data_IF_028199049146
#
_entry.id   IF_028199049146
#
_cell.length_a   1.000
_cell.length_b   1.000
_cell.length_c   1.000
_cell.angle_alpha   90.00
_cell.angle_beta   90.00
_cell.angle_gamma   90.00
#
_symmetry.space_group_name_H-M   'P 1'
#
loop_
_entity.id
_entity.type
_entity.pdbx_description
1 polymer ?
#
# COMPACT_ATOMS: atom_id res chain seq x y z
N UNK A 1 -65.05 0.69 5.52
CA UNK A 1 -64.76 0.05 4.26
C UNK A 1 -64.00 1.04 3.79
N UNK A 2 -63.06 2.10 3.75
CA UNK A 2 -62.16 2.61 3.24
C UNK A 2 -60.69 2.23 2.94
N UNK A 3 -60.14 1.57 3.13
CA UNK A 3 -58.83 1.48 3.14
C UNK A 3 -58.15 0.63 1.76
N UNK A 4 -59.27 -0.08 0.97
CA UNK A 4 -59.11 -0.82 -0.06
C UNK A 4 -58.96 0.17 -1.15
N UNK A 5 -59.72 1.48 -1.47
CA UNK A 5 -59.64 2.19 -2.65
C UNK A 5 -58.11 3.15 -2.56
N UNK A 6 -57.19 3.03 -2.03
CA UNK A 6 -56.26 3.04 -2.24
C UNK A 6 -55.06 2.11 -2.39
N UNK A 7 -53.95 1.75 -2.89
CA UNK A 7 -53.81 0.91 -3.53
C UNK A 7 -52.11 0.64 -2.05
N UNK A 8 -52.26 -0.45 -1.80
CA UNK A 8 -51.01 -0.74 -0.64
C UNK A 8 -49.76 0.07 -1.45
N UNK A 9 -49.15 0.89 -0.78
CA UNK A 9 -48.26 1.94 -0.81
C UNK A 9 -47.19 0.56 -0.60
N UNK A 10 -46.56 0.11 -1.14
CA UNK A 10 -44.88 -0.23 -1.54
C UNK A 10 -44.12 0.62 -1.44
N UNK A 11 -43.89 0.94 -0.41
CA UNK A 11 -42.64 1.46 0.47
C UNK A 11 -41.60 1.55 -1.23
N UNK A 12 -41.25 2.22 -1.56
CA UNK A 12 -39.65 1.62 -2.54
C UNK A 12 -38.60 1.18 -1.33
N UNK A 13 -37.51 0.67 -2.49
CA UNK A 13 -36.39 0.23 -1.48
C UNK A 13 -35.68 1.99 -1.30
N UNK A 14 -34.92 1.48 0.33
CA UNK A 14 -34.32 2.85 0.49
C UNK A 14 -33.69 3.43 0.01
N UNK A 15 -33.20 2.85 -0.89
CA UNK A 15 -32.15 2.93 -2.73
C UNK A 15 -32.24 3.71 -3.33
N UNK A 16 -33.80 3.46 -3.91
CA UNK A 16 -34.63 3.91 -5.14
C UNK A 16 -35.60 5.75 -4.37
N UNK A 17 -35.62 5.68 -3.04
CA UNK A 17 -35.56 6.98 -2.44
C UNK A 17 -34.63 8.07 -2.76
N UNK A 18 -33.87 7.18 -2.44
CA UNK A 18 -32.44 7.90 -1.70
C UNK A 18 -31.70 9.06 -2.79
N UNK A 19 -32.29 8.58 -4.74
CA UNK A 19 -32.11 9.23 -5.79
C UNK A 19 -32.61 10.71 -5.97
N UNK A 20 -34.40 10.33 -4.89
CA UNK A 20 -35.06 11.30 -5.42
C UNK A 20 -35.06 12.55 -4.22
N UNK A 21 -33.95 12.03 -3.23
CA UNK A 21 -34.37 13.16 -1.28
C UNK A 21 -33.80 14.32 -2.18
N UNK A 22 -32.88 14.89 -3.22
CA UNK A 22 -32.89 16.05 -3.71
C UNK A 22 -33.83 17.28 -3.90
N UNK A 23 -34.86 16.08 -5.33
CA UNK A 23 -35.75 16.73 -5.43
C UNK A 23 -36.70 16.49 -4.84
N UNK A 24 -37.41 15.77 -3.64
CA UNK A 24 -38.57 16.23 -2.73
C UNK A 24 -37.96 17.20 -2.13
N UNK A 25 -36.57 17.34 -1.51
CA UNK A 25 -36.40 18.56 -0.67
C UNK A 25 -36.61 19.68 -1.40
N UNK A 26 -36.50 19.83 -2.87
CA UNK A 26 -37.11 21.18 -3.29
C UNK A 26 -38.45 21.14 -3.37
N UNK A 27 -38.90 20.50 -3.75
CA UNK A 27 -40.34 20.26 -3.34
C UNK A 27 -41.30 20.80 -2.37
N UNK A 28 -40.44 20.56 -1.47
CA UNK A 28 -40.93 20.60 0.35
C UNK A 28 -40.64 22.18 0.32
N UNK A 29 -39.26 22.24 0.07
CA UNK A 29 -38.98 23.65 -0.05
C UNK A 29 -39.92 24.99 -0.54
N UNK A 30 -40.04 24.31 -2.04
CA UNK A 30 -40.92 25.12 -2.61
C UNK A 30 -42.35 25.69 -1.81
N UNK A 31 -43.17 24.47 -1.40
CA UNK A 31 -44.21 24.22 -0.64
C UNK A 31 -44.10 25.25 0.67
N UNK A 32 -43.19 25.09 1.29
CA UNK A 32 -42.44 25.88 2.05
C UNK A 32 -42.55 27.37 2.01
N UNK A 33 -41.84 27.72 0.95
CA UNK A 33 -41.80 28.90 0.68
C UNK A 33 -43.00 29.84 -0.02
N UNK A 34 -44.38 28.82 -0.30
CA UNK A 34 -45.40 29.15 -0.90
C UNK A 34 -46.29 29.34 0.71
N UNK A 35 -46.36 28.45 1.69
CA UNK A 35 -46.88 28.88 2.90
C UNK A 35 -46.58 29.95 3.94
N UNK A 36 -45.11 30.59 3.99
CA UNK A 36 -44.64 31.56 3.78
C UNK A 36 -45.42 32.54 3.52
N UNK A 37 -45.77 32.76 2.01
CA UNK A 37 -46.33 33.65 1.09
C UNK A 37 -47.45 33.92 1.28
N UNK A 38 -48.05 33.09 2.33
CA UNK A 38 -49.73 33.20 2.46
C UNK A 38 -50.07 33.57 4.15
N UNK A 39 -48.88 34.23 4.38
CA UNK A 39 -49.03 34.82 5.82
C UNK A 39 -49.47 33.52 7.09
N UNK A 40 -49.12 32.33 6.57
CA UNK A 40 -49.53 31.09 8.09
C UNK A 40 -48.71 32.04 9.30
N UNK A 41 -49.62 31.26 10.31
CA UNK A 41 -49.37 31.66 11.69
C UNK A 41 -47.72 30.69 12.35
N UNK A 42 -46.56 31.16 12.86
CA UNK A 42 -45.17 31.50 12.75
C UNK A 42 -45.42 29.60 13.37
N UNK A 43 -46.42 29.14 14.45
CA UNK A 43 -46.61 28.11 14.44
C UNK A 43 -46.52 26.84 13.71
N UNK A 44 -47.00 27.10 12.89
CA UNK A 44 -47.57 25.81 11.66
C UNK A 44 -46.40 26.52 11.02
N UNK A 45 -46.05 27.30 10.91
CA UNK A 45 -44.11 27.53 9.99
C UNK A 45 -43.09 26.68 10.75
N UNK A 46 -43.50 26.75 11.76
CA UNK A 46 -42.06 26.30 12.79
C UNK A 46 -42.28 24.78 12.48
N UNK A 47 -43.52 23.93 12.29
CA UNK A 47 -43.71 22.61 12.11
C UNK A 47 -42.87 21.56 10.59
N UNK A 48 -43.19 22.77 10.02
CA UNK A 48 -42.46 22.63 8.61
C UNK A 48 -41.38 23.01 8.27
N UNK A 49 -40.59 23.91 9.52
CA UNK A 49 -39.37 24.66 9.30
C UNK A 49 -38.53 23.32 9.78
N UNK A 50 -38.85 22.51 10.94
CA UNK A 50 -38.40 21.43 11.74
C UNK A 50 -38.86 20.25 10.80
N UNK A 51 -39.64 20.01 10.32
CA UNK A 51 -39.29 18.72 9.12
C UNK A 51 -38.16 18.91 7.29
N UNK A 52 -38.30 20.03 7.53
CA UNK A 52 -37.07 20.86 6.36
C UNK A 52 -35.64 20.45 7.00
N UNK A 53 -35.56 20.83 8.43
CA UNK A 53 -34.36 20.69 8.88
C UNK A 53 -33.76 19.07 9.04
N UNK A 54 -34.91 17.99 9.26
CA UNK A 54 -34.66 16.59 9.44
C UNK A 54 -34.53 16.12 7.87
N UNK A 55 -35.70 16.48 7.01
CA UNK A 55 -34.80 16.03 6.02
C UNK A 55 -33.66 16.84 5.02
N UNK A 56 -33.30 17.11 5.42
CA UNK A 56 -31.74 18.58 5.05
C UNK A 56 -31.01 17.33 5.22
N UNK A 57 -30.88 16.88 6.92
CA UNK A 57 -30.00 16.13 7.47
C UNK A 57 -29.93 14.84 6.83
N UNK A 58 -31.53 14.31 7.17
CA UNK A 58 -31.69 13.42 6.02
C UNK A 58 -30.91 12.61 4.79
N UNK A 59 -31.40 13.85 3.93
CA UNK A 59 -30.46 13.94 2.26
C UNK A 59 -29.16 13.89 2.67
N UNK A 60 -28.52 14.91 3.09
CA UNK A 60 -26.83 14.17 3.26
C UNK A 60 -26.82 13.27 3.73
N UNK A 61 -27.61 12.68 4.82
CA UNK A 61 -26.64 11.11 5.29
C UNK A 61 -26.73 10.36 4.63
N UNK A 62 -28.28 10.46 3.77
CA UNK A 62 -27.96 9.08 2.61
C UNK A 62 -27.49 8.87 1.23
N UNK A 63 -27.43 10.25 0.94
CA UNK A 63 -26.22 10.82 0.11
C UNK A 63 -24.59 10.09 0.05
N UNK A 64 -24.21 10.44 1.34
CA UNK A 64 -22.83 10.09 1.77
C UNK A 64 -22.69 8.79 2.16
N UNK A 65 -23.83 7.91 2.20
CA UNK A 65 -24.33 6.55 2.68
C UNK A 65 -24.39 5.96 1.31
N UNK A 66 -25.09 5.73 0.36
CA UNK A 66 -24.89 5.40 -1.29
C UNK A 66 -23.11 5.93 -2.00
N UNK A 67 -22.84 6.69 -1.70
CA UNK A 67 -21.23 6.64 -1.93
C UNK A 67 -20.63 6.09 -1.55
N UNK A 68 -20.39 5.74 0.22
CA UNK A 68 -19.75 4.79 0.60
C UNK A 68 -20.15 3.32 -0.06
N UNK A 69 -20.90 3.03 0.02
CA UNK A 69 -21.79 1.75 -0.78
C UNK A 69 -21.39 1.40 -2.02
N UNK A 70 -21.08 2.94 -3.25
CA UNK A 70 -19.97 2.69 -4.76
C UNK A 70 -18.47 2.58 -4.41
N UNK A 71 -18.03 3.08 -3.11
CA UNK A 71 -16.82 2.97 -2.34
C UNK A 71 -16.47 1.34 -1.99
N UNK A 72 -17.45 0.90 -2.02
CA UNK A 72 -17.39 -0.69 -1.18
C UNK A 72 -16.66 -1.58 -2.68
N UNK A 73 -17.65 -0.88 -3.81
CA UNK A 73 -18.14 -2.06 -5.03
C UNK A 73 -17.16 -1.60 -5.92
N UNK A 74 -16.22 -0.80 -5.45
CA UNK A 74 -15.05 -0.39 -6.58
C UNK A 74 -13.94 -1.79 -6.65
N UNK A 75 -13.61 -1.59 -8.06
CA UNK A 75 -12.48 -3.03 -8.60
C UNK A 75 -11.42 -2.19 -8.67
N UNK A 76 -10.26 -2.94 -8.66
CA UNK A 76 -9.00 -2.83 -8.65
C UNK A 76 -8.61 -3.58 -10.19
N UNK A 77 -8.27 -2.36 -10.96
CA UNK A 77 -7.93 -2.84 -12.86
C UNK A 77 -6.69 -3.44 -12.59
N UNK A 78 -5.61 -3.58 -11.58
CA UNK A 78 -4.01 -3.65 -11.82
C UNK A 78 -3.68 -3.23 -12.73
N UNK A 79 -3.87 -2.11 -13.41
CA UNK A 79 -3.27 -1.44 -14.04
C UNK A 79 -2.41 -0.32 -13.84
N UNK A 80 -1.07 0.10 -13.52
CA UNK A 80 -0.04 1.12 -13.11
C UNK A 80 -0.37 2.31 -14.10
N UNK A 81 -0.50 3.39 -13.94
CA UNK A 81 -0.07 4.63 -14.83
C UNK A 81 1.35 5.19 -14.50
N UNK A 82 1.99 5.17 -16.04
CA UNK A 82 3.34 5.76 -15.95
C UNK A 82 3.28 7.28 -16.81
N UNK A 83 1.91 7.68 -16.95
CA UNK A 83 1.50 8.98 -17.54
C UNK A 83 0.93 9.81 -17.13
N UNK A 84 1.62 10.91 -16.71
CA UNK A 84 0.70 12.41 -16.21
C UNK A 84 1.32 13.02 -14.69
N UNK A 85 0.42 13.45 -14.41
CA UNK A 85 0.59 13.97 -12.95
C UNK A 85 0.93 12.97 -11.77
N UNK A 86 0.60 11.70 -11.47
CA UNK A 86 0.79 10.54 -10.63
C UNK A 86 1.89 9.84 -11.59
N UNK A 87 2.67 8.79 -11.07
CA UNK A 87 3.18 7.99 -11.78
C UNK A 87 3.29 6.86 -10.37
N UNK A 88 3.10 5.53 -10.77
CA UNK A 88 2.95 4.24 -9.60
C UNK A 88 1.69 4.06 -9.01
N UNK A 89 0.89 4.33 -9.79
CA UNK A 89 -0.49 4.29 -8.98
C UNK A 89 -1.84 3.74 -9.67
N UNK A 90 -2.57 3.18 -9.79
CA UNK A 90 -3.77 2.47 -10.41
C UNK A 90 -4.55 3.96 -10.44
N UNK A 91 -6.01 3.58 -10.74
CA UNK A 91 -7.36 4.38 -11.10
C UNK A 91 -7.75 4.28 -9.83
N UNK A 92 -7.47 3.23 -9.19
CA UNK A 92 -8.43 3.26 -7.99
C UNK A 92 -8.74 4.17 -6.88
N UNK A 93 -7.52 5.21 -6.28
CA UNK A 93 -7.34 5.87 -5.71
C UNK A 93 -8.37 7.50 -6.04
N UNK A 94 -8.03 6.87 -7.46
CA UNK A 94 -8.58 8.76 -8.37
C UNK A 94 -10.16 8.34 -8.60
N UNK A 95 -10.21 7.32 -8.81
CA UNK A 95 -12.17 6.72 -8.37
C UNK A 95 -12.89 7.17 -7.39
N UNK A 96 -11.72 6.75 -6.31
CA UNK A 96 -12.61 7.46 -4.83
C UNK A 96 -12.53 8.52 -4.58
N UNK A 97 -11.51 9.48 -4.92
CA UNK A 97 -11.70 10.68 -4.72
C UNK A 97 -12.87 11.23 -5.72
N UNK A 98 -13.32 11.02 -6.88
CA UNK A 98 -13.85 11.69 -7.98
C UNK A 98 -15.36 11.06 -7.44
N UNK A 99 -15.66 10.10 -6.80
CA UNK A 99 -16.70 9.88 -5.62
C UNK A 99 -17.50 10.73 -4.80
N UNK A 100 -16.05 10.80 -3.92
CA UNK A 100 -16.21 12.19 -2.55
C UNK A 100 -16.33 13.23 -3.27
N UNK A 101 -15.94 13.79 -4.28
CA UNK A 101 -16.27 15.02 -5.03
C UNK A 101 -17.37 15.14 -5.59
N UNK A 102 -17.94 14.45 -6.05
CA UNK A 102 -19.10 14.32 -6.41
C UNK A 102 -20.24 14.73 -5.48
N UNK A 103 -19.96 13.88 -4.34
CA UNK A 103 -20.98 13.60 -3.19
C UNK A 103 -21.34 14.68 -2.52
N UNK A 104 -19.92 15.33 -2.26
CA UNK A 104 -19.64 16.99 -1.54
C UNK A 104 -20.29 17.95 -2.90
N UNK A 105 -20.29 17.90 -3.92
CA UNK A 105 -21.07 18.57 -4.40
C UNK A 105 -22.36 18.85 -4.37
N UNK A 106 -23.06 17.47 -4.95
CA UNK A 106 -24.44 17.26 -4.39
C UNK A 106 -25.22 17.93 -3.07
N UNK A 107 -24.37 16.90 -2.08
CA UNK A 107 -24.79 17.98 -1.07
C UNK A 107 -24.57 19.41 -0.86
N UNK A 108 -23.57 20.20 -1.23
CA UNK A 108 -23.36 21.52 -1.27
C UNK A 108 -24.70 21.89 -2.24
N UNK A 109 -25.26 21.76 -3.36
CA UNK A 109 -26.44 22.02 -3.95
C UNK A 109 -27.76 21.63 -3.52
N UNK A 110 -27.46 20.86 -2.57
CA UNK A 110 -29.08 20.11 -2.43
C UNK A 110 -29.37 20.59 -1.04
N UNK A 111 -28.71 20.03 0.25
CA UNK A 111 -29.02 19.96 1.11
C UNK A 111 -28.13 21.24 2.05
N UNK A 112 -27.37 21.89 1.74
CA UNK A 112 -26.54 22.79 2.61
C UNK A 112 -27.02 23.87 2.17
N UNK A 113 -27.55 24.09 0.68
CA UNK A 113 -28.13 25.84 0.22
C UNK A 113 -29.12 25.71 1.64
N UNK A 114 -29.18 27.56 1.22
CA UNK A 114 -30.63 27.38 2.76
C UNK A 114 -31.50 28.50 1.69
N UNK A 115 -32.66 28.52 2.34
CA UNK A 115 -33.36 29.10 2.02
C UNK A 115 -34.57 30.08 2.87
N UNK A 116 -35.69 30.83 2.51
CA UNK A 116 -36.37 31.86 3.38
C UNK A 116 -36.47 30.92 5.23
N UNK A 117 -36.40 31.33 5.76
CA UNK A 117 -35.91 31.08 7.29
C UNK A 117 -35.73 29.91 7.47
N UNK A 118 -34.50 29.83 6.95
CA UNK A 118 -33.67 28.28 7.03
C UNK A 118 -32.71 28.71 7.96
N UNK A 119 -32.14 27.57 9.12
CA UNK A 119 -31.23 28.52 9.34
C UNK A 119 -29.70 27.76 8.73
N UNK A 120 -28.67 27.58 8.78
CA UNK A 120 -27.48 27.00 7.76
C UNK A 120 -27.78 25.94 8.82
N UNK A 121 -27.64 24.31 7.98
CA UNK A 121 -27.45 23.60 8.40
C UNK A 121 -26.74 22.73 9.93
N UNK A 122 -25.16 23.19 9.31
CA UNK A 122 -24.27 22.94 9.71
C UNK A 122 -23.68 23.97 11.08
N UNK A 123 -24.68 24.57 11.31
CA UNK A 123 -24.43 25.34 12.89
C UNK A 123 -24.99 24.36 13.94
N UNK A 124 -26.31 23.42 13.71
CA UNK A 124 -26.62 22.87 14.09
C UNK A 124 -25.67 21.23 14.57
N UNK A 125 -25.17 21.26 15.77
CA UNK A 125 -24.61 19.87 16.52
C UNK A 125 -24.49 18.68 16.22
N UNK A 126 -25.66 18.42 16.08
CA UNK A 126 -26.65 16.99 15.43
C UNK A 126 -26.70 17.11 13.99
N UNK A 127 -26.30 17.97 12.96
CA UNK A 127 -25.82 17.65 11.47
C UNK A 127 -24.16 17.56 11.42
N UNK A 128 -23.67 18.26 12.33
CA UNK A 128 -21.87 18.27 12.46
C UNK A 128 -21.49 16.72 12.67
N UNK A 129 -22.13 16.07 13.73
CA UNK A 129 -21.87 14.52 14.12
C UNK A 129 -22.19 13.96 13.04
N UNK A 130 -23.23 14.37 12.23
CA UNK A 130 -23.85 13.35 11.75
C UNK A 130 -22.88 13.32 9.81
N UNK A 131 -22.57 14.52 9.56
CA UNK A 131 -21.42 14.62 8.36
C UNK A 131 -20.00 14.16 9.03
N UNK A 132 -19.69 14.20 10.09
CA UNK A 132 -18.42 13.24 10.55
C UNK A 132 -18.49 11.78 10.43
N UNK A 133 -19.50 11.51 11.17
CA UNK A 133 -19.94 9.74 11.23
C UNK A 133 -19.74 9.40 9.55
N UNK A 134 -20.52 10.18 8.66
CA UNK A 134 -20.90 10.00 7.53
C UNK A 134 -19.34 10.13 6.44
N UNK A 135 -18.55 10.89 7.17
CA UNK A 135 -16.70 11.02 6.08
C UNK A 135 -16.48 9.83 6.73
N UNK A 136 -16.15 9.50 8.12
CA UNK A 136 -15.55 8.27 8.46
C UNK A 136 -15.51 7.14 7.74
N UNK A 137 -17.37 6.84 7.65
CA UNK A 137 -17.73 5.91 7.17
C UNK A 137 -17.07 6.05 5.92
N UNK A 138 -17.33 6.42 5.20
CA UNK A 138 -16.74 6.80 3.27
C UNK A 138 -15.10 6.00 3.91
N UNK A 139 -13.98 7.04 4.42
CA UNK A 139 -12.84 7.00 4.49
C UNK A 139 -12.41 5.53 4.96
N UNK A 140 -13.23 4.99 5.83
CA UNK A 140 -12.99 3.61 6.26
C UNK A 140 -14.01 2.11 5.47
N UNK A 141 -14.57 2.81 4.61
CA UNK A 141 -15.16 1.73 3.61
C UNK A 141 -14.00 1.93 2.41
N UNK A 142 -13.36 2.96 2.21
CA UNK A 142 -11.92 2.47 1.14
C UNK A 142 -10.47 2.19 1.80
N UNK A 143 -10.64 2.49 3.05
CA UNK A 143 -9.62 1.99 3.89
C UNK A 143 -9.39 0.36 3.94
N UNK A 144 -11.39 -0.11 3.79
CA UNK A 144 -11.48 -1.50 3.82
C UNK A 144 -11.28 -2.26 2.33
N UNK A 145 -11.57 -1.41 1.37
CA UNK A 145 -11.46 -1.81 -0.02
C UNK A 145 -10.28 -2.24 0.11
N UNK A 146 -9.09 -1.25 0.19
CA UNK A 146 -7.18 -1.65 0.43
C UNK A 146 -6.46 -2.80 1.13
N UNK A 147 -7.56 -2.84 2.25
CA UNK A 147 -7.44 -3.85 3.11
C UNK A 147 -7.62 -5.09 2.40
N UNK A 148 -9.00 -5.11 1.92
CA UNK A 148 -9.02 -6.99 0.99
C UNK A 148 -8.49 -6.93 0.30
N UNK A 149 -7.72 -6.17 -0.80
CA UNK A 149 -7.13 -6.22 -1.54
C UNK A 149 -5.82 -6.92 -1.50
N UNK A 150 -5.12 -6.25 -0.33
CA UNK A 150 -3.97 -7.06 0.45
C UNK A 150 -4.13 -8.10 1.35
N UNK A 151 -5.22 -8.37 1.55
CA UNK A 151 -5.74 -10.15 2.40
C UNK A 151 -6.07 -11.26 1.83
N UNK A 152 -6.38 -10.85 0.39
CA UNK A 152 -7.38 -11.53 -0.69
C UNK A 152 -6.27 -12.38 -1.27
N UNK A 153 -5.83 -13.71 -0.69
CA UNK A 153 -5.20 -14.78 -1.10
C UNK A 153 -5.72 -15.64 -1.15
N UNK A 154 -6.76 -15.75 -1.65
CA UNK A 154 -7.87 -16.60 -2.15
C UNK A 154 -8.17 -16.57 -4.19
N UNK A 155 -7.40 -16.08 -4.42
CA UNK A 155 -7.90 -16.15 -6.18
C UNK A 155 -6.53 -16.60 -7.23
N UNK A 156 -6.55 -18.26 -6.74
CA UNK A 156 -6.00 -18.77 -8.27
C UNK A 156 -4.41 -19.02 -8.12
N UNK A 157 -3.63 -18.44 -7.31
CA UNK A 157 -2.22 -18.83 -7.26
C UNK A 157 -2.11 -20.21 -7.05
N UNK A 158 -2.13 -21.46 -8.01
CA UNK A 158 -1.98 -22.97 -7.79
C UNK A 158 -0.02 -22.80 -7.26
N UNK A 159 -0.45 -24.17 -6.49
CA UNK A 159 1.05 -24.86 -5.95
C UNK A 159 2.01 -24.60 -6.51
N UNK A 160 2.18 -24.37 -7.56
CA UNK A 160 3.51 -24.13 -8.57
C UNK A 160 4.05 -22.87 -9.40
N UNK A 161 3.65 -21.68 -8.06
CA UNK A 161 4.71 -20.83 -7.92
C UNK A 161 5.17 -20.21 -6.39
N UNK A 162 6.30 -21.23 -6.72
CA UNK A 162 7.16 -21.40 -5.16
C UNK A 162 8.03 -20.12 -5.57
N UNK A 163 8.55 -18.84 -5.09
CA UNK A 163 9.95 -18.31 -5.41
C UNK A 163 10.53 -18.47 -5.82
N UNK A 164 10.83 -18.80 -6.71
CA UNK A 164 12.37 -19.23 -7.43
C UNK A 164 13.40 -18.21 -7.41
N UNK A 165 13.38 -18.46 -5.80
CA UNK A 165 15.21 -18.19 -5.13
C UNK A 165 16.04 -18.78 -5.63
N UNK A 166 16.16 -19.81 -5.76
CA UNK A 166 16.92 -21.00 -6.08
C UNK A 166 17.62 -21.76 -7.47
N UNK A 167 18.45 -20.37 -8.65
CA UNK A 167 18.45 -21.19 -9.59
C UNK A 167 19.75 -21.65 -9.74
N UNK A 168 20.26 -21.84 -8.82
CA UNK A 168 21.60 -22.52 -8.56
C UNK A 168 21.54 -24.32 -8.57
N UNK A 169 20.62 -24.41 -8.21
CA UNK A 169 20.51 -26.09 -8.17
C UNK A 169 19.56 -26.31 -9.37
N UNK A 170 20.63 -27.24 -10.34
CA UNK A 170 20.19 -27.51 -11.78
C UNK A 170 18.99 -28.23 -12.13
N UNK A 171 17.75 -27.94 -11.97
CA UNK A 171 16.34 -27.87 -12.30
C UNK A 171 15.95 -26.90 -13.39
N UNK A 172 15.82 -27.28 -14.95
CA UNK A 172 15.30 -27.13 -15.83
C UNK A 172 14.12 -25.99 -15.46
N UNK A 173 13.47 -24.83 -14.96
CA UNK A 173 12.07 -25.20 -14.95
C UNK A 173 11.14 -24.39 -16.36
N UNK A 174 10.66 -25.17 -16.88
CA UNK A 174 9.80 -25.14 -17.74
C UNK A 174 8.44 -24.51 -17.66
N UNK A 175 8.56 -23.26 -17.51
CA UNK A 175 7.69 -22.14 -17.25
C UNK A 175 6.97 -21.68 -18.65
N UNK A 176 6.81 -22.47 -19.67
CA UNK A 176 6.00 -22.42 -20.45
C UNK A 176 4.65 -22.98 -20.61
N UNK A 177 4.00 -23.04 -19.76
CA UNK A 177 2.53 -23.75 -20.09
C UNK A 177 1.31 -22.64 -19.85
N UNK A 178 0.93 -22.65 -21.10
CA UNK A 178 -0.11 -21.38 -21.52
C UNK A 178 -1.15 -21.82 -20.91
N UNK A 179 -2.23 -21.03 -19.83
CA UNK A 179 -3.30 -21.22 -19.68
C UNK A 179 -4.14 -20.05 -19.86
N UNK A 180 -5.07 -20.20 -21.00
CA UNK A 180 -5.69 -18.77 -22.08
C UNK A 180 -6.75 -18.86 -21.37
N UNK A 181 -6.88 -18.35 -19.76
CA UNK A 181 -8.19 -17.86 -19.08
C UNK A 181 -8.43 -16.69 -18.36
N UNK A 182 -7.42 -16.33 -17.90
CA UNK A 182 -8.02 -15.16 -16.87
C UNK A 182 -6.27 -14.43 -17.04
N UNK A 183 -5.89 -13.67 -18.30
CA UNK A 183 -4.07 -12.66 -18.26
C UNK A 183 -4.12 -11.76 -17.56
N UNK A 184 -5.11 -11.14 -17.21
CA UNK A 184 -5.05 -9.78 -16.60
C UNK A 184 -4.55 -9.57 -14.97
N UNK A 185 -4.43 -10.90 -14.19
CA UNK A 185 -4.11 -10.16 -12.93
C UNK A 185 -3.04 -10.58 -12.63
N UNK A 186 -2.13 -9.26 -11.58
CA UNK A 186 -0.61 -9.93 -11.43
C UNK A 186 -0.19 -11.13 -10.33
N UNK A 187 0.46 -11.27 -10.08
CA UNK A 187 0.84 -12.69 -9.33
C UNK A 187 1.23 -11.57 -7.74
N UNK A 188 0.42 -11.94 -6.62
CA UNK A 188 0.10 -11.65 -5.51
C UNK A 188 1.76 -10.76 -5.33
N UNK A 189 2.40 -10.74 -4.98
CA UNK A 189 3.87 -9.69 -4.52
C UNK A 189 3.71 -8.60 -5.51
N UNK A 190 3.34 -8.81 -6.75
CA UNK A 190 3.23 -7.58 -7.38
C UNK A 190 1.60 -6.98 -6.94
N UNK A 191 0.63 -7.31 -7.03
CA UNK A 191 -0.39 -7.04 -5.82
C UNK A 191 -0.71 -6.34 -4.81
N UNK A 192 0.19 -6.85 -3.96
CA UNK A 192 0.75 -6.12 -2.15
C UNK A 192 1.63 -4.73 -3.02
N UNK A 193 2.70 -4.73 -3.61
CA UNK A 193 2.96 -3.38 -4.17
C UNK A 193 2.23 -2.75 -5.01
N UNK A 194 1.42 -3.39 -5.86
CA UNK A 194 0.42 -1.81 -6.12
C UNK A 194 -0.48 -1.27 -4.73
N UNK A 195 -1.01 -2.24 -4.11
CA UNK A 195 -1.36 -1.48 -3.35
C UNK A 195 -1.05 -0.63 -2.33
N UNK A 196 0.31 -1.44 -1.81
CA UNK A 196 0.92 -0.03 -1.38
C UNK A 196 0.85 1.10 -1.65
N UNK A 197 1.23 1.31 -3.27
CA UNK A 197 1.81 2.47 -3.72
C UNK A 197 0.45 3.08 -3.85
N UNK A 198 -1.21 2.68 -4.17
CA UNK A 198 -2.07 3.00 -3.94
C UNK A 198 -2.31 3.76 -2.59
N UNK A 199 -2.21 2.92 -1.38
CA UNK A 199 -2.13 3.20 0.13
C UNK A 199 -1.36 4.58 0.52
N UNK A 200 -0.05 4.83 0.27
CA UNK A 200 0.62 6.06 0.19
C UNK A 200 0.58 7.19 -0.82
N UNK A 201 -0.06 6.89 -1.73
CA UNK A 201 -0.50 7.98 -3.08
C UNK A 201 -2.04 8.49 -2.01
N UNK A 202 -2.99 7.64 -1.47
CA UNK A 202 -4.47 7.70 -0.97
C UNK A 202 -3.77 8.79 0.54
N UNK A 203 -3.02 8.40 0.99
CA UNK A 203 -2.38 8.70 2.65
C UNK A 203 -1.74 10.31 2.01
N UNK A 204 -0.95 10.87 1.14
CA UNK A 204 -0.37 11.97 1.07
C UNK A 204 -0.79 12.34 -0.03
N UNK A 205 -1.72 12.68 -1.18
CA UNK A 205 -2.52 12.97 -1.96
C UNK A 205 -3.94 13.05 -2.06
N UNK A 206 -4.39 12.34 -1.72
CA UNK A 206 -5.45 12.02 -1.87
C UNK A 206 -6.53 12.46 -0.98
N UNK A 207 -6.42 12.18 0.71
CA UNK A 207 -6.53 12.74 1.42
C UNK A 207 -6.77 14.19 1.67
N UNK A 208 -5.60 14.57 1.39
CA UNK A 208 -5.00 16.57 1.39
C UNK A 208 -5.91 17.09 0.33
N UNK A 209 -6.10 16.26 -0.56
CA UNK A 209 -7.24 17.08 -1.82
C UNK A 209 -8.63 16.79 -1.36
N UNK A 210 -9.08 15.93 -0.62
CA UNK A 210 -10.41 15.74 0.12
C UNK A 210 -10.57 16.97 0.63
N UNK A 211 -9.77 16.88 1.96
CA UNK A 211 -9.41 18.06 2.91
C UNK A 211 -10.15 19.66 2.52
N UNK A 212 -9.08 20.04 1.39
CA UNK A 212 -9.12 21.17 0.33
C UNK A 212 -10.32 21.02 -0.01
N UNK A 213 -10.87 20.15 -0.62
CA UNK A 213 -11.85 20.38 -1.35
C UNK A 213 -13.53 20.54 -0.33
N UNK A 214 -13.32 19.85 1.07
CA UNK A 214 -14.44 20.25 1.86
C UNK A 214 -14.38 21.76 2.48
N UNK A 215 -13.40 22.14 2.67
CA UNK A 215 -12.79 23.82 2.86
C UNK A 215 -13.44 24.28 1.61
N UNK A 216 -13.21 24.58 0.27
CA UNK A 216 -13.52 25.02 -0.58
C UNK A 216 -15.03 24.99 -1.11
N UNK A 217 -15.90 23.99 -0.43
CA UNK A 217 -16.77 23.31 -0.22
C UNK A 217 -17.74 24.44 0.34
N UNK A 218 -17.36 25.05 1.83
CA UNK A 218 -17.83 25.66 3.10
C UNK A 218 -18.37 24.82 4.16
N UNK A 219 -17.61 23.81 3.95
CA UNK A 219 -17.91 22.47 4.86
C UNK A 219 -17.29 22.48 5.98
N UNK A 220 -17.40 22.32 7.13
CA UNK A 220 -16.80 22.39 9.03
C UNK A 220 -15.66 21.52 8.57
N UNK A 221 -14.86 21.81 9.34
CA UNK A 221 -13.32 20.96 9.34
C UNK A 221 -13.37 19.47 10.04
N UNK A 222 -13.07 18.84 8.73
CA UNK A 222 -13.52 17.15 8.75
C UNK A 222 -11.77 16.82 8.87
N UNK A 223 -11.05 17.61 9.71
CA UNK A 223 -9.58 17.07 9.73
C UNK A 223 -9.23 15.88 11.28
N UNK A 224 -9.96 15.84 11.96
CA UNK A 224 -9.93 14.24 12.87
C UNK A 224 -10.29 13.27 12.44
N UNK A 225 -11.44 13.33 11.19
CA UNK A 225 -11.65 11.73 10.52
C UNK A 225 -10.72 11.59 9.73
N UNK A 226 -10.12 13.05 9.02
CA UNK A 226 -8.98 12.71 7.84
C UNK A 226 -7.58 12.38 8.36
N UNK A 227 -7.17 12.80 9.83
CA UNK A 227 -6.03 12.22 10.53
C UNK A 227 -6.14 10.47 10.60
N UNK A 228 -7.61 10.38 11.66
CA UNK A 228 -7.71 9.31 12.00
C UNK A 228 -8.01 7.95 10.48
N UNK A 229 -7.63 8.47 9.40
CA UNK A 229 -7.47 7.87 7.82
C UNK A 229 -6.18 7.33 7.81
N UNK A 230 -5.69 9.01 7.94
CA UNK A 230 -4.55 8.49 7.57
C UNK A 230 -3.57 7.60 8.39
N UNK A 231 -3.86 7.70 9.81
CA UNK A 231 -3.82 6.65 10.91
C UNK A 231 -3.59 5.42 10.32
N UNK A 232 -4.51 4.95 10.03
CA UNK A 232 -5.31 3.66 9.64
C UNK A 232 -4.80 3.33 8.36
N UNK A 233 -4.80 4.01 7.46
CA UNK A 233 -3.66 3.92 5.86
C UNK A 233 -1.65 3.51 6.89
N UNK A 234 -1.77 4.39 7.22
CA UNK A 234 0.01 3.65 7.25
C UNK A 234 -0.20 2.76 8.51
N UNK A 235 -0.77 2.09 9.15
CA UNK A 235 -0.81 0.89 9.53
C UNK A 235 -1.13 -0.04 8.68
N UNK A 236 -1.70 0.08 7.88
CA UNK A 236 -1.86 -0.87 6.14
C UNK A 236 -0.54 -0.81 5.69
N UNK A 237 -0.03 0.39 5.40
CA UNK A 237 1.35 0.44 4.37
C UNK A 237 1.88 -0.52 5.22
N UNK A 238 2.26 -0.13 6.46
CA UNK A 238 3.32 -1.27 7.02
C UNK A 238 3.05 -2.30 7.49
N UNK A 239 1.34 -3.19 7.29
CA UNK A 239 1.33 -4.66 7.19
C UNK A 239 1.60 -5.46 5.68
N UNK A 240 1.34 -4.41 4.79
CA UNK A 240 1.66 -5.15 3.41
C UNK A 240 2.86 -4.98 3.31
N UNK A 241 3.96 -3.85 3.62
CA UNK A 241 5.35 -4.25 3.48
C UNK A 241 5.57 -5.07 4.05
N UNK A 242 5.19 -5.50 5.41
CA UNK A 242 5.48 -6.44 6.09
C UNK A 242 5.45 -7.94 5.29
N UNK A 243 4.18 -8.26 5.29
CA UNK A 243 3.99 -9.21 4.33
C UNK A 243 4.62 -9.17 2.63
N UNK A 244 5.00 -8.27 2.24
CA UNK A 244 5.58 -8.35 1.26
C UNK A 244 7.08 -8.85 1.14
N UNK A 245 7.79 -8.50 2.66
CA UNK A 245 9.17 -8.69 2.98
C UNK A 245 8.75 -9.90 3.12
N UNK A 246 8.03 -10.79 4.36
CA UNK A 246 8.20 -11.65 4.52
C UNK A 246 8.21 -12.73 3.47
N UNK A 247 7.87 -12.65 2.53
CA UNK A 247 7.62 -13.79 1.11
C UNK A 247 8.98 -13.69 0.23
N UNK A 248 9.45 -12.35 0.34
CA UNK A 248 10.90 -12.30 -0.70
C UNK A 248 12.10 -12.28 0.14
N UNK A 249 12.15 -12.10 1.60
CA UNK A 249 13.33 -12.44 2.51
C UNK A 249 13.04 -14.30 3.43
N UNK A 250 12.26 -14.15 3.84
CA UNK A 250 12.11 -16.00 4.25
C UNK A 250 12.57 -16.77 3.44
N UNK A 251 12.73 -17.17 2.37
CA UNK A 251 13.26 -17.60 1.16
C UNK A 251 14.95 -17.49 1.35
N UNK A 252 15.04 -16.12 1.15
CA UNK A 252 16.45 -15.63 0.87
C UNK A 252 17.09 -16.56 2.23
N UNK A 253 16.61 -15.91 3.18
CA UNK A 253 17.37 -16.26 5.16
C UNK A 253 17.44 -17.77 4.94
N UNK A 254 16.26 -18.72 4.37
CA UNK A 254 16.70 -19.89 4.27
C UNK A 254 17.39 -20.88 3.28
N UNK A 255 17.71 -19.90 2.59
CA UNK A 255 18.95 -20.34 1.28
C UNK A 255 20.53 -20.01 1.79
N UNK A 256 20.55 -18.81 2.33
CA UNK A 256 21.87 -18.27 2.49
C UNK A 256 23.26 -19.46 3.02
N UNK A 257 22.85 -20.21 4.38
CA UNK A 257 23.18 -20.96 5.11
C UNK A 257 23.55 -22.20 4.23
N UNK A 258 22.43 -23.28 3.69
CA UNK A 258 22.76 -23.86 3.00
C UNK A 258 23.80 -23.76 1.47
N UNK A 259 23.40 -22.70 0.86
CA UNK A 259 24.73 -22.28 -0.09
C UNK A 259 25.68 -22.17 0.27
N UNK A 260 26.04 -21.25 1.62
CA UNK A 260 27.37 -21.25 1.97
C UNK A 260 27.67 -22.65 2.10
N UNK A 261 27.68 -23.49 2.74
CA UNK A 261 28.57 -24.92 2.52
C UNK A 261 28.38 -25.63 1.21
N UNK A 262 27.66 -25.25 0.10
CA UNK A 262 27.84 -25.53 -1.25
C UNK A 262 28.65 -26.44 -1.52
N UNK A 263 29.05 -27.58 -2.19
CA UNK A 263 30.30 -28.25 -2.71
C UNK A 263 30.70 -29.40 -1.45
N UNK A 264 30.25 -29.70 -0.44
CA UNK A 264 30.85 -29.84 0.82
C UNK A 264 32.24 -28.68 1.35
N UNK A 265 31.84 -27.77 1.50
CA UNK A 265 32.83 -26.36 1.80
C UNK A 265 32.61 -26.58 2.93
N UNK A 266 33.83 -25.92 3.41
CA UNK A 266 33.99 -26.18 5.07
C UNK A 266 34.80 -24.50 5.36
N UNK A 267 34.87 -24.02 6.18
CA UNK A 267 35.92 -22.62 6.33
C UNK A 267 36.86 -23.13 7.33
N UNK A 268 37.39 -24.55 7.31
CA UNK A 268 38.49 -25.05 7.82
C UNK A 268 39.75 -25.56 6.46
N UNK A 269 38.68 -25.33 5.44
CA UNK A 269 39.33 -25.55 4.12
C UNK A 269 41.07 -25.27 3.99
N UNK A 270 41.79 -25.42 2.89
CA UNK A 270 43.14 -24.69 2.66
C UNK A 270 43.26 -24.19 1.49
N UNK A 271 41.37 -24.13 0.85
CA UNK A 271 42.04 -23.55 -0.90
C UNK A 271 41.89 -21.98 -0.84
N UNK A 272 42.67 -21.74 -1.52
CA UNK A 272 43.17 -20.06 -1.85
C UNK A 272 41.61 -19.43 -2.71
N UNK A 273 40.80 -18.38 -2.18
CA UNK A 273 39.84 -17.71 -1.98
C UNK A 273 40.13 -17.20 -3.85
N UNK A 274 39.47 -17.60 -5.36
CA UNK A 274 39.35 -17.05 -6.44
C UNK A 274 38.15 -16.22 -6.96
N UNK A 275 37.42 -16.14 -6.30
CA UNK A 275 36.28 -15.65 -6.34
C UNK A 275 34.79 -15.31 -5.16
N UNK A 276 33.80 -14.81 -5.32
CA UNK A 276 33.08 -14.70 -3.89
C UNK A 276 32.21 -16.05 -4.62
N UNK A 277 32.07 -16.46 -2.92
CA UNK A 277 31.02 -17.84 -3.02
C UNK A 277 29.54 -17.72 -3.23
N UNK A 278 28.78 -19.12 -3.88
CA UNK A 278 27.68 -19.04 -4.23
C UNK A 278 26.55 -18.60 -3.42
N UNK A 279 26.50 -18.21 -1.66
CA UNK A 279 25.38 -17.23 -1.41
C UNK A 279 25.39 -15.98 -1.25
N UNK A 280 27.07 -15.61 -1.65
CA UNK A 280 26.74 -13.74 -1.70
C UNK A 280 26.18 -13.31 -3.16
N UNK A 281 26.48 -14.35 -3.83
CA UNK A 281 26.12 -14.33 -5.43
C UNK A 281 24.32 -14.25 -5.32
N UNK A 282 23.70 -14.84 -4.53
CA UNK A 282 22.63 -15.15 -4.58
C UNK A 282 21.36 -14.03 -3.77
N UNK A 283 22.45 -13.29 -3.06
CA UNK A 283 21.75 -12.45 -2.24
C UNK A 283 22.11 -11.23 -2.92
N UNK A 284 22.71 -11.42 -3.83
CA UNK A 284 22.99 -9.87 -4.91
C UNK A 284 22.40 -10.22 -5.73
N UNK A 285 21.84 -11.19 -6.61
CA UNK A 285 20.67 -11.43 -7.49
C UNK A 285 19.79 -11.57 -6.72
N UNK A 286 19.15 -12.01 -5.87
CA UNK A 286 17.62 -11.85 -5.37
C UNK A 286 17.54 -10.09 -5.30
N UNK A 287 18.45 -9.27 -4.61
CA UNK A 287 18.22 -7.95 -4.00
C UNK A 287 18.23 -6.99 -5.41
N UNK A 288 18.61 -7.52 -6.48
CA UNK A 288 18.43 -6.90 -8.23
C UNK A 288 17.25 -7.55 -8.53
N UNK A 289 16.45 -8.58 -8.49
CA UNK A 289 14.92 -9.04 -8.72
C UNK A 289 14.17 -8.30 -7.73
N UNK A 290 14.20 -7.98 -6.36
CA UNK A 290 13.52 -7.42 -6.10
C UNK A 290 13.55 -5.47 -6.38
N UNK A 291 14.78 -5.38 -6.69
CA UNK A 291 14.91 -3.90 -7.30
C UNK A 291 14.01 -3.91 -8.80
N UNK A 292 14.19 -4.80 -9.26
CA UNK A 292 13.35 -4.98 -10.92
C UNK A 292 12.37 -4.89 -10.72
N UNK A 293 11.96 -5.60 -9.54
CA UNK A 293 10.08 -5.80 -9.56
C UNK A 293 9.44 -4.52 -8.86
N UNK A 294 9.75 -3.78 -7.71
CA UNK A 294 10.06 -2.49 -7.07
C UNK A 294 9.72 -1.43 -7.66
N UNK A 295 10.79 -1.21 -9.06
CA UNK A 295 11.25 -0.13 -9.31
C UNK A 295 9.90 0.25 -10.42
N UNK A 296 9.25 -1.83 -11.15
CA UNK A 296 8.46 -1.60 -11.68
C UNK A 296 7.05 -1.07 -11.67
N UNK A 297 7.26 -1.25 -10.01
CA UNK A 297 5.91 -0.10 -9.71
C UNK A 297 5.67 1.08 -9.35
N UNK A 298 6.45 1.03 -7.97
CA UNK A 298 6.85 2.73 -8.25
C UNK A 298 8.42 2.81 -7.24
N UNK A 299 9.06 3.55 -7.86
CA UNK A 299 10.65 3.86 -7.54
C UNK A 299 10.64 4.60 -5.81
N UNK A 300 9.31 5.12 -5.32
CA UNK A 300 9.25 5.91 -4.14
C UNK A 300 9.10 4.58 -3.09
N UNK A 301 9.09 3.77 -3.61
CA UNK A 301 9.24 2.43 -2.29
C UNK A 301 10.72 1.63 -1.87
N UNK A 302 11.32 2.17 -2.58
CA UNK A 302 12.72 1.43 -3.40
C UNK A 302 13.65 1.43 -1.80
N UNK A 303 13.93 2.43 -1.54
CA UNK A 303 14.50 2.74 -0.50
C UNK A 303 14.41 1.70 0.79
N UNK A 304 12.67 2.29 1.01
CA UNK A 304 11.98 1.24 2.43
C UNK A 304 11.81 -0.07 2.22
N UNK A 305 11.88 -1.05 0.57
CA UNK A 305 12.20 -2.66 0.47
C UNK A 305 13.49 -2.80 0.45
N UNK A 306 14.41 -1.87 -0.16
CA UNK A 306 15.92 -2.63 -0.23
C UNK A 306 16.76 -2.81 1.27
N UNK A 307 16.37 -1.65 1.53
CA UNK A 307 16.85 -1.61 2.76
C UNK A 307 16.50 -2.66 4.09
N UNK A 308 14.92 -2.62 4.26
CA UNK A 308 14.68 -3.96 5.11
C UNK A 308 16.07 -4.98 4.63
N UNK A 309 15.57 -5.29 3.10
CA UNK A 309 16.29 -6.78 2.90
C UNK A 309 17.60 -6.95 3.49
N UNK A 310 18.06 -5.66 2.94
CA UNK A 310 19.85 -5.86 3.27
C UNK A 310 20.20 -5.97 4.59
N UNK A 311 18.91 -5.66 5.71
CA UNK A 311 19.46 -5.87 7.10
C UNK A 311 18.93 -6.96 7.62
N UNK A 312 18.22 -7.38 6.49
CA UNK A 312 17.81 -8.92 6.99
C UNK A 312 18.88 -10.04 6.51
N UNK A 313 19.49 -9.96 5.20
CA UNK A 313 20.67 -10.27 5.07
C UNK A 313 21.62 -10.39 5.65
N UNK A 314 22.35 -9.50 6.24
CA UNK A 314 23.08 -8.84 7.16
C UNK A 314 23.19 -9.48 8.48
N UNK A 315 21.69 -9.57 8.80
CA UNK A 315 21.62 -10.12 10.58
C UNK A 315 21.61 -11.71 10.03
N UNK A 316 21.26 -12.23 9.34
CA UNK A 316 21.71 -13.74 9.09
C UNK A 316 23.16 -14.23 8.64
N UNK A 317 23.50 -13.93 7.41
CA UNK A 317 25.23 -13.86 7.81
C UNK A 317 25.76 -13.66 9.11
N UNK A 318 25.56 -12.36 10.02
CA UNK A 318 26.07 -12.64 11.35
C UNK A 318 26.11 -13.87 11.92
N UNK A 319 24.90 -14.39 11.89
CA UNK A 319 23.93 -15.31 12.77
C UNK A 319 25.07 -16.82 12.24
N UNK A 320 25.12 -16.53 10.69
CA UNK A 320 25.67 -17.86 10.12
C UNK A 320 26.98 -18.07 10.61
N UNK A 321 27.49 -16.72 10.40
CA UNK A 321 29.11 -16.64 10.53
C UNK A 321 29.33 -17.00 12.18
N UNK A 322 28.58 -16.64 13.05
CA UNK A 322 28.55 -16.50 14.59
C UNK A 322 28.56 -18.39 15.00
N UNK A 323 28.07 -19.06 14.01
CA UNK A 323 27.58 -20.80 13.98
C UNK A 323 29.01 -21.62 14.14
N UNK A 324 30.00 -20.71 12.86
CA UNK A 324 31.23 -21.67 11.97
C UNK A 324 32.06 -22.09 13.84
N UNK A 325 32.57 -22.82 13.68
CA UNK A 325 33.51 -23.36 14.95
C UNK A 325 34.96 -23.26 14.60
N UNK A 326 35.38 -23.07 13.26
CA UNK A 326 37.18 -22.77 13.08
C UNK A 326 36.83 -22.38 11.70
N UNK A 327 37.62 -21.46 11.74
CA UNK A 327 38.56 -20.61 10.34
C UNK A 327 39.99 -21.05 9.93
N UNK A 328 39.97 -21.90 8.74
CA UNK A 328 41.51 -21.60 8.70
C UNK A 328 41.82 -20.16 7.78
N UNK A 329 43.27 -20.06 7.75
CA UNK A 329 43.84 -18.51 7.12
C UNK A 329 43.00 -18.53 5.24
N UNK A 330 42.75 -19.13 4.64
CA UNK A 330 42.44 -19.31 3.66
C UNK A 330 40.83 -18.75 3.75
N UNK A 331 40.29 -19.41 5.02
CA UNK A 331 38.18 -19.77 5.16
C UNK A 331 38.43 -18.24 5.41
N UNK A 332 39.29 -17.55 6.29
CA UNK A 332 39.08 -16.03 6.72
C UNK A 332 38.97 -15.08 5.83
N UNK A 333 39.92 -15.20 4.66
CA UNK A 333 39.93 -14.55 3.07
C UNK A 333 38.66 -14.63 2.62
N UNK A 334 38.37 -15.89 2.15
CA UNK A 334 37.04 -16.20 1.80
C UNK A 334 35.83 -15.31 2.06
N UNK A 335 36.00 -15.51 3.75
CA UNK A 335 34.10 -15.07 4.62
C UNK A 335 34.58 -13.55 4.23
N UNK A 336 36.12 -13.16 4.96
CA UNK A 336 36.17 -11.49 4.69
C UNK A 336 35.39 -10.64 3.14
N UNK A 337 36.44 -11.75 1.80
CA UNK A 337 35.98 -11.05 0.54
C UNK A 337 34.39 -11.13 0.38
N UNK A 338 33.69 -12.31 0.96
CA UNK A 338 31.87 -12.43 0.58
C UNK A 338 31.73 -11.66 1.42
N UNK A 339 31.88 -11.06 2.83
CA UNK A 339 31.11 -10.41 3.37
C UNK A 339 31.23 -8.60 2.88
N UNK A 340 32.70 -8.48 2.43
CA UNK A 340 32.86 -6.92 2.36
C UNK A 340 32.71 -6.68 0.22
N UNK A 341 32.36 -8.02 -0.24
CA UNK A 341 31.58 -7.78 -1.32
C UNK A 341 30.18 -7.55 -0.41
N UNK A 342 29.31 -7.86 -0.41
CA UNK A 342 27.73 -7.54 0.02
C UNK A 342 28.07 -6.11 0.53
N UNK A 343 28.76 -5.71 1.77
CA UNK A 343 28.92 -4.50 2.02
C UNK A 343 28.75 -3.70 0.80
N UNK A 344 29.99 -3.79 -0.07
CA UNK A 344 29.60 -3.05 -1.44
C UNK A 344 28.97 -2.98 -2.44
N UNK A 345 27.88 -4.07 -2.57
CA UNK A 345 26.69 -3.95 -3.43
C UNK A 345 25.48 -3.10 -2.84
N UNK A 346 25.39 -3.02 -1.57
CA UNK A 346 24.28 -3.10 -0.89
C UNK A 346 24.81 -1.41 -0.29
N UNK A 347 25.72 -1.19 -0.58
CA UNK A 347 26.22 0.23 -0.33
C UNK A 347 24.94 1.22 -0.07
N UNK A 348 23.90 1.15 -0.91
CA UNK A 348 23.07 2.40 -1.14
C UNK A 348 22.21 2.19 -0.36
N UNK A 349 21.80 0.98 0.48
CA UNK A 349 20.67 1.03 1.04
C UNK A 349 20.82 -0.26 2.17
N UNK A 350 22.10 -0.28 2.47
CA UNK A 350 22.52 -0.29 4.01
C UNK A 350 22.46 0.78 4.99
N UNK A 351 21.31 0.06 6.48
CA UNK A 351 20.79 0.58 7.10
C UNK A 351 21.80 1.05 8.16
N UNK A 352 21.83 1.88 9.44
CA UNK A 352 22.77 1.53 10.20
C UNK A 352 23.07 0.25 11.54
N UNK A 353 21.51 0.08 11.34
CA UNK A 353 21.71 -1.63 12.15
C UNK A 353 22.20 -2.95 10.44
N UNK A 354 22.03 -2.76 9.68
CA UNK A 354 23.05 -3.38 8.90
C UNK A 354 24.35 -3.26 8.97
N UNK A 355 24.36 -1.97 9.08
CA UNK A 355 26.15 -1.90 8.80
C UNK A 355 27.00 -2.56 10.47
N UNK A 356 25.99 -2.51 11.46
CA UNK A 356 26.45 -3.21 12.73
C UNK A 356 26.48 -4.55 12.55
N UNK A 357 25.33 -5.28 11.92
CA UNK A 357 25.49 -6.85 11.50
C UNK A 357 26.84 -6.93 10.94
N UNK A 358 26.93 -5.86 9.80
CA UNK A 358 28.30 -6.88 9.27
C UNK A 358 29.54 -6.47 9.82
N UNK A 359 29.65 -5.78 10.38
CA UNK A 359 30.38 -5.42 11.17
C UNK A 359 30.91 -6.62 12.01
N UNK A 360 29.91 -7.14 13.52
CA UNK A 360 29.62 -8.03 14.07
C UNK A 360 30.46 -9.30 13.24
N UNK A 361 29.54 -9.64 11.89
CA UNK A 361 30.08 -10.60 11.00
C UNK A 361 31.27 -10.62 11.06
N UNK A 362 32.49 -9.43 10.79
CA UNK A 362 33.68 -9.15 10.38
C UNK A 362 34.42 -9.55 11.45
N UNK A 363 33.83 -8.97 12.54
CA UNK A 363 34.82 -9.46 13.97
C UNK A 363 34.85 -11.21 14.49
N UNK A 364 33.63 -11.81 14.22
CA UNK A 364 33.62 -13.11 14.55
C UNK A 364 34.76 -13.71 13.42
N UNK A 365 35.42 -13.37 12.35
CA UNK A 365 36.09 -13.56 11.41
C UNK A 365 37.60 -13.96 11.72
N UNK A 366 38.40 -14.63 11.85
CA UNK A 366 39.74 -13.68 12.25
C UNK A 366 40.48 -12.87 11.33
N UNK A 367 40.92 -12.00 11.80
CA UNK A 367 41.87 -10.93 11.45
C UNK A 367 43.09 -11.47 10.55
N UNK A 368 43.32 -10.83 9.22
CA UNK A 368 44.39 -11.42 8.18
C UNK A 368 45.32 -10.06 8.58
N UNK A 369 46.51 -10.77 8.38
CA UNK A 369 47.87 -10.07 8.08
C UNK A 369 48.19 -8.89 6.64
N UNK A 370 49.06 -8.08 6.54
CA UNK A 370 48.84 -7.14 5.14
C UNK A 370 48.65 -7.95 4.41
N UNK A 371 49.61 -8.61 3.56
CA UNK A 371 50.23 -9.39 2.79
C UNK A 371 48.79 -10.51 2.33
N UNK A 372 47.88 -10.58 2.65
CA UNK A 372 46.66 -11.30 2.23
C UNK A 372 45.46 -10.57 2.05
N UNK A 373 45.15 -9.50 2.87
CA UNK A 373 44.43 -8.11 2.56
C UNK A 373 44.60 -8.22 1.02
N UNK A 374 45.64 -7.90 0.66
CA UNK A 374 45.83 -7.49 -1.12
C UNK A 374 45.06 -9.06 -2.07
N UNK A 375 44.98 -9.88 -1.40
CA UNK A 375 44.20 -11.02 -2.09
C UNK A 375 42.83 -10.76 -2.29
N UNK A 376 42.31 -10.24 -0.86
CA UNK A 376 40.99 -10.22 -0.47
C UNK A 376 40.39 -9.19 -1.72
N UNK A 377 41.49 -8.06 -2.02
CA UNK A 377 41.29 -6.87 -2.54
C UNK A 377 41.17 -7.37 -4.36
N UNK A 378 42.05 -8.10 -4.54
CA UNK A 378 41.83 -8.60 -6.33
C UNK A 378 40.50 -9.40 -6.22
N UNK A 379 40.31 -10.40 -5.37
CA UNK A 379 39.09 -10.85 -5.57
C UNK A 379 37.76 -10.07 -5.45
N UNK A 380 37.96 -9.53 -4.93
CA UNK A 380 36.53 -7.83 -4.92
C UNK A 380 36.52 -6.47 -6.13
N UNK A 381 38.04 -6.60 -6.47
CA UNK A 381 38.32 -5.83 -8.10
C UNK A 381 38.27 -7.09 -9.29
N UNK A 382 38.17 -7.98 -9.02
CA UNK A 382 37.34 -9.31 -10.53
C UNK A 382 36.33 -9.24 -9.92
N UNK A 383 35.14 -9.55 -9.01
CA UNK A 383 34.61 -9.53 -8.73
C UNK A 383 33.41 -8.60 -9.37
N UNK A 384 33.83 -6.81 -8.96
CA UNK A 384 33.32 -5.71 -9.56
C UNK A 384 33.22 -5.67 -10.65
N UNK A 385 34.50 -6.13 -11.41
CA UNK A 385 34.54 -6.33 -12.50
C UNK A 385 33.92 -7.32 -13.55
N UNK A 386 33.67 -8.14 -12.98
CA UNK A 386 32.73 -9.08 -13.89
C UNK A 386 31.12 -8.80 -13.57
N UNK A 387 31.19 -8.41 -12.71
CA UNK A 387 29.48 -7.96 -11.88
C UNK A 387 28.86 -6.40 -12.34
N UNK A 388 29.76 -5.78 -12.96
CA UNK A 388 29.79 -4.26 -12.86
C UNK A 388 28.04 -4.06 -13.41
N UNK A 389 27.90 -4.77 -14.62
CA UNK A 389 26.24 -4.12 -14.96
C UNK A 389 25.20 -4.29 -13.75
N UNK A 390 25.55 -5.45 -12.62
CA UNK A 390 24.69 -5.79 -11.75
C UNK A 390 24.69 -4.98 -10.56
N UNK A 391 25.99 -4.12 -10.25
CA UNK A 391 26.27 -3.41 -9.55
C UNK A 391 25.92 -1.88 -9.94
N UNK A 392 25.91 -1.53 -11.47
CA UNK A 392 24.97 -0.54 -11.78
C UNK A 392 23.23 -0.32 -11.56
N UNK A 393 22.87 -1.76 -11.55
CA UNK A 393 21.62 -1.92 -11.28
C UNK A 393 21.16 -1.23 -10.07
N UNK A 394 21.67 -1.72 -8.67
CA UNK A 394 21.20 -1.16 -7.55
C UNK A 394 21.62 0.23 -7.39
N UNK A 395 22.21 0.91 -8.16
CA UNK A 395 22.84 2.54 -8.04
C UNK A 395 21.40 3.43 -7.64
N UNK A 396 21.15 4.09 -7.01
CA UNK A 396 20.56 5.18 -6.65
C UNK A 396 20.56 6.01 -7.99
N UNK A 397 19.74 6.06 -8.48
CA UNK A 397 18.92 7.09 -9.56
C UNK A 397 18.75 8.23 -9.30
#
# INVERSE_FOLDING_TARGET
ADRNQFGTLTTPDRDEIAHYLPELLRSVRSSYSTLIRLDLPNEALDIIGNLLLDLRIHCMSILFQQTTEQIKQLSENWQIQYNGKYMGVTDLPIKFLQLVEDVIQIVKESALSGEQRESPLLDKPTAKKELEKQVDSILSAFHGSLSTLSFSEDLEDGEDSSPVVSQLIGTPVSSQKTSKAKQNIPIWEHRLLITLSNCMFTKSTILDTILAKFKESGFPSVDGCVNNAKTKLENLERTILDRYLEQKSDPLVGTIEPSMYLGRFDWDVTVSPTDIRPYAKECINNLINVHAEVIGVSSALLDNVLTRIVETVAEELYRVMSCVQKFSRQGAQQARADIQALQEFFKDYTSDAAKGHFAEALDVVPKLENSEKALVEDVLRQCKARMKIQLMCLRKT
#
